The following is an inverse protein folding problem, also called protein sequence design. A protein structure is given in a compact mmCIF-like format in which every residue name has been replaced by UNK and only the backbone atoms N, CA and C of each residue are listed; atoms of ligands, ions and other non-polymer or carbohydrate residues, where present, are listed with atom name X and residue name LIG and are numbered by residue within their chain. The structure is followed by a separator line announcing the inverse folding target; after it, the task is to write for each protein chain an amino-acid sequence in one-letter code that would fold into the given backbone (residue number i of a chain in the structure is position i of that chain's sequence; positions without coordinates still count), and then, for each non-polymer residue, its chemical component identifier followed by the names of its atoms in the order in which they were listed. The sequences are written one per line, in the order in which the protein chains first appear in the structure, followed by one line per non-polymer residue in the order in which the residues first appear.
data_IF_331429247346
#
_entry.id   IF_331429247346
#
_cell.length_a   1.000
_cell.length_b   1.000
_cell.length_c   1.000
_cell.angle_alpha   90.00
_cell.angle_beta   90.00
_cell.angle_gamma   90.00
#
_symmetry.space_group_name_H-M   'P 1'
#
loop_
_entity.id
_entity.type
_entity.pdbx_description
1 polymer ?
#
# COMPACT_ATOMS: atom_id res chain seq x y z
N UNK A 1 43.53 20.03 36.37
CA UNK A 1 42.87 21.23 34.96
C UNK A 1 42.23 19.57 34.12
N UNK A 2 41.11 18.98 35.39
CA UNK A 2 40.32 17.75 33.93
C UNK A 2 39.57 18.36 33.29
N UNK A 3 40.33 18.21 31.93
CA UNK A 3 38.96 18.34 30.80
C UNK A 3 37.84 16.97 30.94
N UNK A 4 36.79 18.01 31.15
CA UNK A 4 35.46 17.13 30.75
C UNK A 4 35.18 16.88 29.61
N UNK A 5 35.32 15.75 29.29
CA UNK A 5 35.08 14.65 28.09
C UNK A 5 33.31 14.89 27.65
N UNK A 6 32.87 15.81 26.74
CA UNK A 6 31.70 16.22 26.31
C UNK A 6 31.20 14.89 25.85
N UNK A 7 30.92 13.61 26.06
CA UNK A 7 30.35 12.72 25.64
C UNK A 7 29.19 13.13 24.23
N UNK A 8 29.42 13.68 23.36
CA UNK A 8 28.36 13.49 22.60
C UNK A 8 27.50 12.51 22.49
N UNK A 9 26.53 12.87 22.73
CA UNK A 9 25.31 11.76 22.05
C UNK A 9 24.83 11.52 21.04
N UNK A 10 25.22 10.51 20.62
CA UNK A 10 24.87 9.74 19.58
C UNK A 10 23.68 10.44 18.96
N UNK A 11 23.33 11.03 17.61
CA UNK A 11 22.09 11.28 16.98
C UNK A 11 20.82 10.63 16.64
N UNK A 12 21.34 8.85 16.63
CA UNK A 12 20.25 8.03 16.49
C UNK A 12 19.54 8.13 18.23
N UNK A 13 20.22 7.86 19.18
CA UNK A 13 19.73 8.31 20.73
C UNK A 13 18.66 9.34 21.22
N UNK A 14 19.40 10.50 20.62
CA UNK A 14 18.82 11.48 20.99
C UNK A 14 17.32 11.39 19.73
N UNK A 15 17.44 10.76 18.64
CA UNK A 15 16.70 10.55 18.02
C UNK A 15 15.43 9.50 18.64
N UNK A 16 15.73 7.93 18.88
CA UNK A 16 15.04 7.90 19.75
C UNK A 16 14.14 8.50 20.87
N UNK A 17 14.71 9.23 21.47
CA UNK A 17 13.92 9.70 23.00
C UNK A 17 13.37 10.40 22.09
N UNK A 18 13.50 11.04 21.00
CA UNK A 18 12.48 12.30 20.68
C UNK A 18 11.53 11.84 19.92
N UNK A 19 11.26 10.61 19.33
CA UNK A 19 9.97 9.58 18.62
C UNK A 19 8.88 8.75 20.14
N UNK A 20 9.62 8.76 21.63
CA UNK A 20 9.04 8.42 22.01
C UNK A 20 7.90 9.34 22.47
N UNK A 21 8.37 11.00 22.21
CA UNK A 21 7.50 11.86 22.84
C UNK A 21 6.98 12.67 21.63
N UNK A 22 7.44 12.01 20.12
CA UNK A 22 6.52 12.58 19.00
C UNK A 22 5.44 12.79 19.22
N UNK A 23 5.05 13.65 18.37
CA UNK A 23 3.07 13.91 17.90
C UNK A 23 2.97 12.75 17.04
N UNK A 24 1.67 12.44 16.89
CA UNK A 24 1.65 11.78 15.36
C UNK A 24 2.52 12.14 14.27
N UNK A 25 1.89 14.00 13.43
CA UNK A 25 2.49 14.41 12.56
C UNK A 25 3.45 14.52 12.55
N UNK A 26 4.28 14.27 13.83
CA UNK A 26 6.01 14.37 13.51
C UNK A 26 6.27 12.87 12.92
N UNK A 27 6.07 12.25 13.77
CA UNK A 27 6.21 10.65 13.03
C UNK A 27 5.73 10.25 11.62
N UNK A 28 4.74 10.88 11.38
CA UNK A 28 4.15 10.95 10.10
C UNK A 28 5.36 11.66 8.85
N UNK A 29 5.82 13.45 9.42
CA UNK A 29 6.76 13.34 8.45
C UNK A 29 8.11 12.92 8.60
N UNK A 30 8.57 11.78 9.63
CA UNK A 30 9.68 11.17 9.58
C UNK A 30 9.54 9.79 8.74
N UNK A 31 8.46 9.35 8.85
CA UNK A 31 7.78 8.06 7.72
C UNK A 31 8.16 8.38 6.08
N UNK A 32 7.74 9.90 5.74
CA UNK A 32 8.25 10.21 4.52
C UNK A 32 9.85 10.86 3.95
N UNK A 33 10.30 11.31 5.29
CA UNK A 33 11.91 11.20 5.14
C UNK A 33 12.69 10.42 4.38
N UNK A 34 13.17 10.26 3.00
CA UNK A 34 14.23 9.02 2.89
C UNK A 34 15.57 9.15 4.08
N UNK A 35 15.75 10.81 4.37
CA UNK A 35 17.10 9.86 5.44
C UNK A 35 16.73 9.44 6.53
N UNK A 36 15.33 9.17 6.76
CA UNK A 36 15.07 8.41 8.50
C UNK A 36 15.58 7.09 8.25
N UNK A 37 15.68 6.59 6.88
CA UNK A 37 16.26 4.85 6.98
C UNK A 37 17.99 4.99 7.11
N UNK A 38 18.45 5.97 6.81
CA UNK A 38 20.27 6.24 7.35
C UNK A 38 20.43 6.15 9.10
N UNK A 39 19.58 7.07 10.00
CA UNK A 39 19.50 7.24 11.11
C UNK A 39 18.53 6.61 11.80
N UNK A 40 17.36 5.52 11.41
CA UNK A 40 17.01 4.32 12.40
C UNK A 40 16.27 3.48 10.99
N UNK A 41 17.08 2.35 10.45
CA UNK A 41 16.78 1.48 9.82
C UNK A 41 15.31 0.63 10.19
N UNK A 42 14.92 0.74 11.49
CA UNK A 42 14.29 -0.31 12.04
C UNK A 42 12.57 0.58 11.89
N UNK A 43 12.82 1.94 11.96
CA UNK A 43 11.57 3.02 11.96
C UNK A 43 10.63 2.61 10.92
N UNK A 44 10.46 2.74 10.04
CA UNK A 44 9.39 2.47 8.77
C UNK A 44 8.65 0.86 9.32
N UNK A 45 9.47 -0.43 10.14
CA UNK A 45 9.06 -1.08 10.39
C UNK A 45 7.99 -1.05 11.57
N UNK A 46 8.88 -0.53 12.85
CA UNK A 46 7.81 -0.20 13.50
C UNK A 46 6.90 0.89 14.20
N UNK A 47 7.01 1.63 12.98
CA UNK A 47 5.98 2.48 12.54
C UNK A 47 4.98 1.60 12.38
N UNK A 48 5.19 1.25 11.48
CA UNK A 48 3.80 0.11 10.32
C UNK A 48 3.01 -0.83 11.24
N UNK A 49 3.79 -1.17 12.42
CA UNK A 49 3.84 -2.21 13.61
C UNK A 49 3.13 -1.48 14.47
N UNK A 50 3.27 -0.39 14.95
CA UNK A 50 2.59 -0.04 16.34
C UNK A 50 1.31 1.01 15.78
N UNK A 51 1.45 1.18 14.65
CA UNK A 51 0.88 3.15 14.42
C UNK A 51 -0.48 2.89 15.10
N UNK A 52 -1.52 1.41 14.60
CA UNK A 52 -2.69 1.87 14.91
C UNK A 52 -2.80 2.24 16.53
N UNK A 53 -1.92 2.18 17.45
CA UNK A 53 -2.16 2.51 18.64
C UNK A 53 -1.96 4.23 18.73
N UNK A 54 -1.69 4.82 17.91
CA UNK A 54 -2.07 6.66 17.82
C UNK A 54 -2.65 7.16 16.65
N UNK A 55 -2.71 6.20 15.36
CA UNK A 55 -3.84 6.98 14.59
C UNK A 55 -4.86 5.60 14.24
N UNK A 56 -5.88 6.10 14.12
CA UNK A 56 -7.18 5.29 14.18
C UNK A 56 -7.39 4.68 12.62
N UNK A 57 -7.25 5.94 11.87
CA UNK A 57 -7.89 5.39 10.27
C UNK A 57 -5.96 5.65 9.55
N UNK A 58 -6.16 4.64 9.00
CA UNK A 58 -4.86 4.05 8.41
C UNK A 58 -4.93 4.70 7.15
N UNK A 59 -6.01 5.37 6.73
CA UNK A 59 -6.52 6.41 5.36
C UNK A 59 -5.19 7.39 5.22
N UNK A 60 -5.33 8.03 7.07
CA UNK A 60 -4.03 9.08 7.00
C UNK A 60 -2.85 8.67 6.37
N UNK A 61 -2.12 7.72 6.59
CA UNK A 61 -0.76 7.48 6.00
C UNK A 61 -0.27 7.43 5.18
N UNK A 62 -1.65 6.56 4.33
CA UNK A 62 -1.70 6.22 2.74
C UNK A 62 -1.81 8.09 2.00
N UNK A 63 -2.54 8.39 2.08
CA UNK A 63 -2.56 9.78 2.01
C UNK A 63 -1.63 10.29 1.94
N UNK A 64 -0.95 10.61 2.93
CA UNK A 64 -0.03 11.60 3.60
C UNK A 64 1.46 11.21 2.80
N UNK A 65 1.75 9.53 2.81
CA UNK A 65 2.59 8.85 1.55
C UNK A 65 2.31 9.31 -0.20
N UNK A 66 0.89 9.03 -0.19
CA UNK A 66 0.78 9.52 -1.70
C UNK A 66 0.65 11.00 -1.91
N UNK A 67 0.95 12.25 -0.90
CA UNK A 67 0.74 13.54 -1.33
C UNK A 67 2.08 13.85 -1.64
N UNK A 68 3.15 13.19 -0.76
CA UNK A 68 4.54 13.21 -0.85
C UNK A 68 4.87 12.81 -2.29
N UNK A 69 4.43 11.38 -2.51
CA UNK A 69 4.53 11.11 -3.95
C UNK A 69 4.62 11.50 -4.87
N UNK A 70 3.35 12.65 -4.83
CA UNK A 70 3.10 13.19 -5.99
C UNK A 70 3.62 14.43 -6.31
N UNK A 71 4.14 15.09 -5.12
CA UNK A 71 4.88 16.60 -5.20
C UNK A 71 6.09 16.23 -5.22
N UNK A 72 6.66 15.09 -4.72
CA UNK A 72 8.26 15.14 -5.07
C UNK A 72 8.52 14.58 -6.76
N UNK A 73 9.78 15.93 -7.04
CA UNK A 73 10.15 15.74 -8.48
C UNK A 73 11.65 14.64 -8.00
N UNK A 74 12.05 14.55 -6.71
CA UNK A 74 13.17 13.62 -6.44
C UNK A 74 12.84 11.91 -6.93
N UNK A 75 13.96 11.46 -7.36
CA UNK A 75 13.47 9.94 -7.15
C UNK A 75 13.71 9.35 -5.95
N UNK A 76 14.87 9.27 -5.63
CA UNK A 76 15.07 9.19 -4.06
C UNK A 76 14.24 8.74 -2.77
N UNK A 77 13.10 9.90 -3.26
CA UNK A 77 11.80 10.37 -2.02
C UNK A 77 10.70 9.34 -2.69
N UNK A 78 10.87 9.87 -3.63
CA UNK A 78 9.90 8.45 -4.79
C UNK A 78 10.25 7.12 -4.55
N UNK A 79 11.18 7.05 -4.56
CA UNK A 79 11.75 5.19 -4.23
C UNK A 79 11.50 4.92 -2.67
N UNK A 80 11.71 5.77 -1.95
CA UNK A 80 11.61 5.81 -0.37
C UNK A 80 10.15 5.91 -0.12
N UNK A 81 9.58 6.03 -0.43
CA UNK A 81 7.87 6.36 -0.55
C UNK A 81 7.52 4.81 -0.84
N UNK A 82 7.52 4.00 -2.40
CA UNK A 82 6.95 2.90 -3.08
C UNK A 82 7.61 2.12 -1.81
N UNK A 83 9.05 1.87 -1.58
CA UNK A 83 9.39 1.09 -0.48
C UNK A 83 8.42 1.10 0.72
N UNK A 84 8.21 2.28 1.12
CA UNK A 84 7.44 1.98 2.72
C UNK A 84 6.09 1.66 2.36
N UNK A 85 5.26 1.68 0.84
CA UNK A 85 4.07 1.25 0.68
C UNK A 85 4.07 0.06 0.59
N UNK A 86 5.22 -0.77 -0.26
CA UNK A 86 5.45 -2.28 -0.64
C UNK A 86 6.00 -3.03 0.71
N UNK A 87 6.58 -2.62 1.58
CA UNK A 87 6.60 -3.20 2.86
C UNK A 87 5.30 -3.21 3.58
N UNK A 88 4.12 -2.31 3.60
CA UNK A 88 3.09 -2.48 4.49
C UNK A 88 2.54 -3.46 4.02
N UNK A 89 1.90 -3.64 2.41
CA UNK A 89 1.66 -4.46 1.53
C UNK A 89 1.65 -5.88 1.94
N UNK A 90 3.30 -5.88 1.94
CA UNK A 90 3.83 -6.99 2.78
C UNK A 90 3.50 -7.75 3.58
N UNK A 91 3.89 -6.78 4.45
CA UNK A 91 4.17 -7.29 6.09
C UNK A 91 2.59 -6.88 6.70
N UNK A 92 1.92 -6.40 6.51
CA UNK A 92 0.72 -5.84 7.08
C UNK A 92 -1.08 -6.11 6.12
N UNK A 93 -0.78 -7.25 4.87
CA UNK A 93 -1.76 -6.58 3.64
C UNK A 93 -3.16 -6.54 4.70
N UNK A 94 -3.34 -7.50 5.91
CA UNK A 94 -4.94 -7.50 6.44
C UNK A 94 -5.04 -6.00 6.94
N UNK A 95 -4.58 -5.08 6.47
CA UNK A 95 -5.18 -3.50 6.87
C UNK A 95 -5.83 -3.19 5.70
N UNK A 96 -5.05 -3.59 4.23
CA UNK A 96 -6.32 -3.07 3.18
C UNK A 96 -6.50 -4.12 3.09
N UNK A 97 -7.01 -5.64 2.87
CA UNK A 97 -8.27 -6.43 2.76
C UNK A 97 -9.41 -5.94 4.18
N UNK A 98 -9.33 -5.60 4.93
CA UNK A 98 -10.10 -5.10 5.85
C UNK A 98 -10.50 -3.72 5.64
N UNK A 99 -10.18 -2.87 4.64
CA UNK A 99 -10.15 -1.31 4.46
C UNK A 99 -10.53 -1.08 3.24
N UNK A 100 -11.69 -0.37 2.98
CA UNK A 100 -12.12 -0.19 1.49
C UNK A 100 -11.33 0.99 1.16
N UNK A 101 -10.92 2.05 1.86
CA UNK A 101 -10.18 3.03 1.36
C UNK A 101 -8.71 2.45 1.70
N UNK A 102 -8.20 1.81 1.90
CA UNK A 102 -7.01 1.31 1.65
C UNK A 102 -6.16 0.48 0.65
N UNK A 103 -7.95 -0.10 -0.09
CA UNK A 103 -7.98 -1.32 -1.30
C UNK A 103 -8.00 -0.14 -1.98
N UNK A 104 -8.48 1.36 -2.07
CA UNK A 104 -9.23 1.86 -3.22
C UNK A 104 -7.26 2.78 -3.52
N UNK A 105 -6.68 2.85 -2.68
CA UNK A 105 -5.25 3.70 -2.49
C UNK A 105 -4.76 2.89 -2.98
N UNK A 106 -4.58 1.47 -3.16
CA UNK A 106 -3.98 0.33 -3.80
C UNK A 106 -4.07 0.56 -5.92
N UNK A 107 -4.96 0.54 -5.76
CA UNK A 107 -5.30 1.14 -7.50
C UNK A 107 -4.96 2.49 -7.77
N UNK A 108 -4.95 3.25 -7.18
CA UNK A 108 -4.19 4.63 -7.16
C UNK A 108 -2.82 4.39 -7.59
N UNK A 109 -2.04 3.77 -6.47
CA UNK A 109 -0.81 3.49 -6.50
C UNK A 109 -0.60 2.48 -7.90
N UNK A 110 -1.06 2.05 -7.96
CA UNK A 110 -1.16 0.79 -9.09
C UNK A 110 -0.60 1.38 -10.64
N UNK A 111 -2.15 2.33 -10.55
CA UNK A 111 -2.08 3.34 -11.75
C UNK A 111 -1.24 4.07 -11.88
N UNK A 112 -0.68 4.89 -11.18
CA UNK A 112 0.80 5.45 -10.11
C UNK A 112 2.26 5.10 -10.94
N UNK A 113 2.37 3.90 -10.56
CA UNK A 113 3.54 3.40 -10.88
C UNK A 113 3.66 3.18 -12.79
N UNK A 114 2.03 2.68 -13.30
CA UNK A 114 2.19 2.13 -14.47
C UNK A 114 2.37 3.90 -15.41
N UNK A 115 1.93 4.75 -14.74
CA UNK A 115 2.13 5.70 -16.00
C UNK A 115 2.73 6.94 -15.72
N UNK A 116 3.74 7.47 -14.12
CA UNK A 116 4.06 8.12 -13.64
C UNK A 116 5.46 8.01 -13.46
N UNK A 117 5.87 6.75 -13.48
CA UNK A 117 7.65 6.65 -13.09
C UNK A 117 8.47 6.35 -14.00
N UNK A 118 9.76 6.35 -14.10
CA UNK A 118 10.87 6.21 -14.69
C UNK A 118 10.36 4.63 -15.26
N UNK A 119 11.49 4.29 -16.56
CA UNK A 119 11.52 2.58 -16.89
C UNK A 119 12.36 1.90 -15.53
N UNK A 120 13.35 2.57 -14.92
CA UNK A 120 14.37 2.19 -13.77
C UNK A 120 12.98 1.47 -13.16
N UNK A 121 11.75 1.95 -12.67
CA UNK A 121 10.96 1.34 -11.80
C UNK A 121 10.00 0.84 -11.72
N UNK A 122 9.30 0.43 -13.21
CA UNK A 122 9.04 -0.81 -14.13
C UNK A 122 8.91 -2.29 -12.99
N UNK A 123 10.29 -2.54 -12.53
CA UNK A 123 10.66 -3.52 -11.79
C UNK A 123 9.61 -3.04 -10.42
N UNK A 124 8.95 -1.90 -9.60
CA UNK A 124 8.50 -1.76 -8.41
C UNK A 124 7.06 -1.95 -8.86
N UNK A 125 6.47 -1.91 -10.09
CA UNK A 125 5.03 -2.40 -10.30
C UNK A 125 5.07 -3.97 -10.37
N UNK A 126 6.34 -4.76 -10.74
CA UNK A 126 5.72 -5.83 -11.04
C UNK A 126 6.23 -6.44 -9.76
N UNK A 127 7.17 -5.94 -8.64
CA UNK A 127 7.33 -6.42 -7.68
C UNK A 127 6.03 -6.13 -6.54
N UNK A 128 4.80 -5.30 -7.12
CA UNK A 128 3.77 -4.77 -6.39
C UNK A 128 2.95 -6.04 -6.79
N UNK A 129 2.71 -6.38 -7.60
CA UNK A 129 1.94 -7.27 -8.29
C UNK A 129 1.90 -8.43 -8.18
N UNK A 130 3.31 -9.38 -7.56
CA UNK A 130 4.02 -10.34 -7.26
C UNK A 130 3.04 -10.56 -5.82
N UNK A 131 3.41 -9.31 -4.65
CA UNK A 131 3.36 -9.36 -3.63
C UNK A 131 1.14 -9.36 -3.58
N UNK A 132 1.08 -8.43 -4.44
CA UNK A 132 -0.57 -8.84 -4.31
C UNK A 132 -0.67 -10.39 -4.44
N UNK A 133 -0.46 -10.83 -5.82
CA UNK A 133 -0.88 -11.97 -6.01
C UNK A 133 -0.52 -13.01 -4.82
N UNK A 134 0.45 -13.02 -4.07
CA UNK A 134 1.19 -13.71 -3.25
C UNK A 134 0.23 -13.50 -2.19
N UNK A 135 -0.19 -12.38 -1.78
CA UNK A 135 -1.35 -12.37 -0.57
C UNK A 135 -2.69 -12.06 -1.01
N UNK A 136 -3.08 -12.78 -2.21
CA UNK A 136 -4.54 -12.87 -2.81
C UNK A 136 -5.14 -14.32 -1.93
N UNK A 137 -6.39 -14.47 -1.61
CA UNK A 137 -6.83 -15.32 -0.47
C UNK A 137 -8.24 -15.75 -1.59
N UNK A 138 -8.24 -17.30 -1.71
CA UNK A 138 -9.52 -17.55 -2.27
C UNK A 138 -10.56 -17.41 -1.40
N UNK A 139 -11.59 -16.54 -2.37
CA UNK A 139 -13.09 -16.31 -1.75
C UNK A 139 -14.12 -17.14 -2.32
N UNK A 140 -15.16 -17.33 -1.49
CA UNK A 140 -16.39 -17.84 -1.97
C UNK A 140 -17.34 -16.85 -2.06
N UNK A 141 -18.23 -15.94 -3.55
CA UNK A 141 -18.73 -14.91 -3.69
C UNK A 141 -19.67 -15.95 -4.35
N UNK A 142 -21.22 -15.04 -3.62
CA UNK A 142 -22.68 -15.83 -4.21
C UNK A 142 -22.84 -14.55 -4.69
N UNK A 143 -23.61 -13.89 -6.14
CA UNK A 143 -24.07 -12.83 -6.78
C UNK A 143 -25.50 -13.50 -6.94
N UNK A 144 -26.34 -13.27 -6.46
CA UNK A 144 -28.06 -13.58 -6.72
C UNK A 144 -28.03 -12.40 -7.66
N UNK A 145 -28.91 -12.85 -9.46
CA UNK A 145 -29.36 -11.58 -9.65
C UNK A 145 -31.08 -12.22 -10.10
N UNK A 146 -31.71 -11.26 -10.26
CA UNK A 146 -33.45 -11.43 -10.00
C UNK A 146 -33.93 -12.36 -11.73
N UNK A 147 -33.08 -11.69 -12.50
CA UNK A 147 -33.20 -12.04 -14.28
C UNK A 147 -31.92 -12.38 -15.09
N UNK A 148 -32.33 -12.60 -16.05
CA UNK A 148 -31.09 -12.65 -16.80
C UNK A 148 -30.69 -11.34 -17.65
N UNK A 149 -31.42 -10.38 -17.16
CA UNK A 149 -31.13 -8.93 -17.95
C UNK A 149 -30.67 -7.62 -16.86
N UNK A 150 -30.18 -8.26 -16.02
CA UNK A 150 -29.75 -7.18 -14.99
C UNK A 150 -28.53 -7.23 -14.89
N UNK A 151 -28.03 -6.14 -14.76
CA UNK A 151 -26.88 -5.81 -15.33
C UNK A 151 -25.61 -6.55 -13.98
N UNK A 152 -24.47 -7.15 -14.64
CA UNK A 152 -23.97 -7.83 -13.68
C UNK A 152 -22.99 -6.49 -12.70
N UNK A 153 -22.95 -5.40 -13.17
CA UNK A 153 -22.12 -4.06 -12.44
C UNK A 153 -20.40 -3.98 -11.90
N UNK A 154 -19.88 -5.84 -13.44
CA UNK A 154 -18.17 -5.89 -13.27
C UNK A 154 -18.19 -6.07 -14.53
N UNK A 155 -17.04 -5.99 -15.16
CA UNK A 155 -16.95 -6.67 -16.55
C UNK A 155 -15.87 -8.30 -16.10
N UNK A 156 -15.60 -9.23 -16.99
CA UNK A 156 -14.72 -9.98 -17.46
C UNK A 156 -13.75 -9.77 -18.28
N UNK A 157 -12.67 -10.55 -17.83
CA UNK A 157 -11.58 -10.75 -19.49
C UNK A 157 -11.07 -12.06 -19.06
N UNK A 158 -10.93 -12.85 -20.22
CA UNK A 158 -10.51 -14.14 -20.36
C UNK A 158 -11.56 -15.11 -20.94
N UNK A 159 -11.34 -16.89 -20.89
CA UNK A 159 -12.14 -17.51 -21.29
C UNK A 159 -12.18 -17.56 -22.51
N UNK A 160 -11.18 -17.48 -23.05
CA UNK A 160 -11.36 -17.69 -24.80
C UNK A 160 -10.91 -18.73 -25.11
N UNK A 161 -11.44 -19.51 -26.19
CA UNK A 161 -12.30 -21.07 -26.39
C UNK A 161 -10.65 -21.34 -27.19
N UNK A 162 -9.61 -21.11 -27.94
CA UNK A 162 -8.67 -21.55 -28.52
C UNK A 162 -7.65 -22.05 -27.68
N UNK A 163 -7.19 -21.57 -26.31
CA UNK A 163 -6.16 -22.18 -25.83
C UNK A 163 -6.86 -22.73 -24.36
N UNK A 164 -6.83 -24.09 -24.22
CA UNK A 164 -7.15 -24.62 -23.02
C UNK A 164 -6.41 -24.28 -21.45
N UNK A 165 -6.71 -23.79 -20.29
CA UNK A 165 -6.28 -22.84 -19.40
C UNK A 165 -6.64 -21.19 -19.22
N UNK A 166 -7.53 -20.94 -20.41
CA UNK A 166 -7.50 -19.54 -19.51
C UNK A 166 -8.54 -18.98 -19.13
N UNK A 167 -8.19 -18.95 -17.47
CA UNK A 167 -9.40 -18.40 -16.37
C UNK A 167 -9.60 -17.48 -16.89
N UNK A 168 -10.82 -17.14 -16.84
CA UNK A 168 -11.89 -16.27 -16.36
C UNK A 168 -11.56 -15.05 -15.40
N UNK A 169 -11.51 -13.80 -15.66
CA UNK A 169 -11.11 -12.88 -14.31
C UNK A 169 -12.22 -11.28 -14.22
N UNK A 170 -12.42 -11.32 -13.27
CA UNK A 170 -12.89 -9.62 -12.90
C UNK A 170 -11.75 -8.45 -13.48
N UNK A 171 -12.20 -7.82 -14.54
CA UNK A 171 -11.29 -6.81 -15.11
C UNK A 171 -11.49 -5.33 -14.35
N UNK A 172 -12.74 -5.20 -14.28
CA UNK A 172 -13.59 -3.82 -14.08
C UNK A 172 -14.67 -3.80 -12.61
N UNK A 173 -15.35 -3.32 -11.78
CA UNK A 173 -16.04 -3.25 -10.74
C UNK A 173 -16.38 -1.87 -10.51
N UNK A 174 -17.86 -1.41 -10.91
CA UNK A 174 -18.54 -1.00 -10.41
C UNK A 174 -18.59 -0.39 -9.27
N UNK A 175 -18.29 0.69 -8.75
CA UNK A 175 -17.93 1.26 -6.97
C UNK A 175 -19.51 1.48 -6.53
N UNK A 176 -19.45 1.42 -5.32
CA UNK A 176 -20.75 0.78 -4.53
C UNK A 176 -22.02 -0.02 -5.23
N UNK A 177 -21.86 -0.58 -6.10
CA UNK A 177 -22.74 -1.71 -5.97
C UNK A 177 -22.43 -2.93 -5.76
N UNK A 178 -23.85 -3.52 -5.51
CA UNK A 178 -23.66 -4.76 -4.83
C UNK A 178 -22.88 -5.78 -4.69
N UNK A 179 -22.32 -5.86 -6.46
CA UNK A 179 -21.32 -7.01 -6.15
C UNK A 179 -19.89 -6.32 -5.33
N UNK A 180 -19.48 -5.03 -5.50
CA UNK A 180 -18.47 -4.78 -4.55
C UNK A 180 -18.61 -4.86 -3.18
N UNK A 181 -19.94 -4.15 -2.85
CA UNK A 181 -20.07 -5.05 -1.27
C UNK A 181 -20.27 -6.29 -1.00
N UNK A 182 -20.55 -6.62 -1.28
CA UNK A 182 -20.25 -8.63 -1.30
C UNK A 182 -18.92 -9.31 -1.31
N UNK A 183 -17.56 -8.08 -1.74
CA UNK A 183 -16.36 -8.58 -1.94
C UNK A 183 -16.04 -9.01 -3.08
N UNK A 184 -16.47 -8.60 -4.27
CA UNK A 184 -16.03 -8.93 -5.25
C UNK A 184 -14.88 -8.13 -5.65
N UNK A 185 -13.80 -8.48 -5.76
CA UNK A 185 -12.50 -7.36 -6.73
C UNK A 185 -12.46 -7.59 -7.72
N UNK A 186 -11.30 -6.82 -8.18
CA UNK A 186 -10.71 -6.91 -9.99
C UNK A 186 -9.43 -7.75 -9.50
N UNK A 187 -9.28 -8.86 -10.47
CA UNK A 187 -8.08 -9.51 -10.20
C UNK A 187 -9.18 -11.13 -9.27
N UNK A 188 -10.10 -11.40 -8.90
CA UNK A 188 -10.71 -11.85 -8.71
C UNK A 188 -10.65 -13.36 -9.95
N UNK A 189 -10.36 -14.38 -9.80
CA UNK A 189 -10.63 -15.70 -10.58
C UNK A 189 -12.05 -16.31 -10.43
N UNK A 190 -12.77 -16.60 -11.78
CA UNK A 190 -14.24 -16.81 -12.04
C UNK A 190 -13.73 -18.27 -12.08
N UNK A 191 -14.61 -19.31 -11.10
CA UNK A 191 -14.25 -20.73 -11.52
C UNK A 191 -15.73 -21.09 -12.11
#
# INVERSE_FOLDING_TARGET
MSRQAHKTVPRYLIFKENINQATKEKLLDLLVDARQLFDDPSFVEDFLLTYRTFIKDPIIIANKLFDYLLDSNDPTSSEHIARVVLSWVNNHYSDFESNPKLSEFLEKFDDYLQHRVPECMRSWRHTFNLICYTKSSIRTITITRSTRDDILNFEILGGSDTLANNGIFVSKIERHSKVYEVGLRRGDQVN
#
